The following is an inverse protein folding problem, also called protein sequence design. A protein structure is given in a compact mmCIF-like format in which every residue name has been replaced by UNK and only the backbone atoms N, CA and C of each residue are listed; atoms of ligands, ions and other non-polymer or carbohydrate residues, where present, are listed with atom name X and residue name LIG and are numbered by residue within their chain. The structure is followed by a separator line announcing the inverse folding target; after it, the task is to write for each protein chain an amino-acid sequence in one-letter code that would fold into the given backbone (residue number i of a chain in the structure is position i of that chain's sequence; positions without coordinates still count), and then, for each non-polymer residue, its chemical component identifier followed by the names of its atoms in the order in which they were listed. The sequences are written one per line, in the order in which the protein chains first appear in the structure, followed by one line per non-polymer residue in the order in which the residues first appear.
data_IF_823271245815
#
_entry.id   IF_823271245815
#
_cell.length_a   1.000
_cell.length_b   1.000
_cell.length_c   1.000
_cell.angle_alpha   90.00
_cell.angle_beta   90.00
_cell.angle_gamma   90.00
#
_symmetry.space_group_name_H-M   'P 1'
#
loop_
_entity.id
_entity.type
_entity.pdbx_description
1 polymer ?
#
# COMPACT_ATOMS: atom_id res chain seq x y z
N UNK A 1 -12.29 16.07 -12.79
CA UNK A 1 -12.04 14.87 -13.38
C UNK A 1 -10.23 14.44 -11.89
N UNK A 2 -10.21 13.51 -11.84
CA UNK A 2 -9.14 12.54 -10.52
C UNK A 2 -7.77 13.19 -10.83
N UNK A 3 -6.85 13.83 -10.14
CA UNK A 3 -5.76 13.81 -10.41
C UNK A 3 -4.87 12.68 -10.50
N UNK A 4 -3.54 12.82 -11.37
CA UNK A 4 -3.19 11.89 -12.06
C UNK A 4 -3.08 10.67 -10.68
N UNK A 5 -2.23 11.36 -9.45
CA UNK A 5 -1.47 11.20 -8.32
C UNK A 5 -2.62 10.33 -7.27
N UNK A 6 -4.53 11.32 -7.35
CA UNK A 6 -5.40 10.30 -6.86
C UNK A 6 -5.94 8.99 -7.73
N UNK A 7 -5.70 8.74 -8.77
CA UNK A 7 -5.67 7.43 -9.68
C UNK A 7 -5.08 6.35 -9.38
N UNK A 8 -3.51 6.95 -8.94
CA UNK A 8 -2.57 6.29 -8.75
C UNK A 8 -2.93 5.24 -7.21
N UNK A 9 -2.76 6.36 -6.65
CA UNK A 9 -3.54 6.17 -5.05
C UNK A 9 -4.47 4.88 -4.95
N UNK A 10 -5.87 5.38 -5.44
CA UNK A 10 -6.43 4.54 -5.84
C UNK A 10 -6.34 3.22 -6.56
N UNK A 11 -5.28 2.87 -7.52
CA UNK A 11 -4.88 1.80 -7.81
C UNK A 11 -4.31 0.99 -6.72
N UNK A 12 -3.55 1.70 -5.55
CA UNK A 12 -2.80 0.99 -4.83
C UNK A 12 -4.01 0.54 -3.50
N UNK A 13 -4.88 1.24 -3.41
CA UNK A 13 -5.68 0.75 -2.25
C UNK A 13 -6.62 -0.53 -2.92
N UNK A 14 -6.86 -0.25 -4.55
CA UNK A 14 -7.58 -1.25 -4.70
C UNK A 14 -6.38 -2.95 -4.40
N UNK A 15 -5.26 -2.95 -5.00
CA UNK A 15 -4.28 -4.02 -4.48
C UNK A 15 -3.94 -4.44 -3.11
N UNK A 16 -4.12 -3.66 -2.11
CA UNK A 16 -4.02 -3.53 -0.82
C UNK A 16 -5.27 -3.81 0.11
N UNK A 17 -6.96 -3.58 -0.77
CA UNK A 17 -7.62 -4.57 -0.21
C UNK A 17 -8.14 -5.94 -0.86
N UNK A 18 -7.20 -6.44 -2.14
CA UNK A 18 -7.04 -8.01 -1.86
C UNK A 18 -5.97 -8.44 -1.09
N UNK A 19 -5.36 -8.19 -0.80
CA UNK A 19 -4.06 -8.54 0.32
C UNK A 19 -5.10 -8.49 1.54
N UNK A 20 -6.04 -7.49 2.34
CA UNK A 20 -6.50 -7.65 2.87
C UNK A 20 -7.98 -8.69 3.02
N UNK A 21 -8.40 -8.85 1.75
CA UNK A 21 -9.39 -10.08 1.86
C UNK A 21 -8.78 -11.57 1.74
N UNK A 22 -7.93 -11.64 1.61
CA UNK A 22 -7.12 -12.73 1.19
C UNK A 22 -6.32 -13.64 2.81
N UNK A 23 -7.45 -14.94 2.57
CA UNK A 23 -7.50 -15.36 4.02
C UNK A 23 -6.21 -16.11 3.85
N UNK A 24 -5.64 -16.71 2.64
CA UNK A 24 -4.22 -17.26 2.83
C UNK A 24 -2.81 -16.18 3.58
N UNK A 25 -2.73 -15.10 3.32
CA UNK A 25 -1.85 -14.11 3.88
C UNK A 25 -1.87 -13.78 5.39
N UNK A 26 -1.07 -13.87 6.03
CA UNK A 26 -0.64 -14.00 7.66
C UNK A 26 -1.09 -12.28 8.02
N UNK A 27 -1.96 -12.81 9.29
CA UNK A 27 -2.83 -11.60 9.99
C UNK A 27 -2.07 -10.48 9.81
N UNK A 28 -0.46 -10.54 10.57
CA UNK A 28 0.19 -9.03 10.87
C UNK A 28 0.72 -8.65 9.27
N UNK A 29 1.05 -9.29 8.33
CA UNK A 29 0.99 -8.76 7.38
C UNK A 29 -0.54 -8.14 6.19
N UNK A 30 -1.86 -8.74 6.80
CA UNK A 30 -3.00 -8.27 6.71
C UNK A 30 -3.03 -6.55 6.55
N UNK A 31 -2.51 -6.87 8.83
CA UNK A 31 -2.96 -5.50 9.42
C UNK A 31 -1.60 -4.33 8.88
N UNK A 32 -0.40 -4.96 8.11
CA UNK A 32 0.12 -3.76 7.68
C UNK A 32 -0.60 -2.93 6.70
N UNK A 33 -0.96 -4.03 5.65
CA UNK A 33 -2.20 -3.71 4.70
C UNK A 33 -3.03 -2.46 4.97
N UNK A 34 -3.67 -2.82 6.33
CA UNK A 34 -4.76 -2.13 6.74
C UNK A 34 -4.53 -0.61 7.05
N UNK A 35 -3.09 -0.53 7.47
CA UNK A 35 -2.06 0.36 7.83
C UNK A 35 -1.63 1.44 7.41
N UNK A 36 -1.29 0.99 5.77
CA UNK A 36 -0.92 1.23 4.73
C UNK A 36 -2.20 2.07 3.81
N UNK A 37 -3.22 1.17 4.12
CA UNK A 37 -4.40 1.72 3.62
C UNK A 37 -4.95 2.81 3.95
N UNK A 38 -4.58 3.44 5.32
CA UNK A 38 -4.88 4.57 6.17
C UNK A 38 -4.49 5.46 6.05
N UNK A 39 -2.78 5.48 5.77
CA UNK A 39 -2.24 6.22 5.46
C UNK A 39 -2.61 6.97 4.04
N UNK A 40 -2.95 6.35 3.34
CA UNK A 40 -3.10 6.86 1.70
C UNK A 40 -4.96 7.76 1.96
N UNK A 41 -5.60 6.71 2.83
CA UNK A 41 -6.76 7.84 2.79
C UNK A 41 -6.91 9.09 3.73
N UNK A 42 -5.70 9.05 4.37
CA UNK A 42 -5.53 10.45 5.27
C UNK A 42 -5.95 11.50 4.39
N UNK A 43 -6.90 12.52 4.02
CA UNK A 43 -6.92 13.58 3.02
C UNK A 43 -6.56 14.97 3.90
N UNK A 44 -6.12 14.87 5.25
CA UNK A 44 -5.50 16.12 5.70
C UNK A 44 -4.06 16.12 5.51
N UNK A 45 -3.52 15.21 4.76
CA UNK A 45 -2.05 15.35 4.01
C UNK A 45 -1.72 15.13 2.43
N UNK A 46 -0.98 15.70 2.29
CA UNK A 46 -0.37 15.93 0.15
C UNK A 46 -0.38 14.41 -0.02
N UNK A 47 -0.60 14.32 -1.21
CA UNK A 47 -0.48 13.13 -1.69
C UNK A 47 0.62 12.53 -1.77
N UNK A 48 1.56 13.26 -1.99
CA UNK A 48 3.15 12.93 -1.82
C UNK A 48 3.44 12.44 -0.08
N UNK A 49 3.08 13.13 0.97
CA UNK A 49 3.08 12.27 2.01
C UNK A 49 2.42 11.45 2.45
N UNK A 50 1.27 11.15 2.04
CA UNK A 50 0.19 10.17 2.23
C UNK A 50 0.80 9.11 1.42
N UNK A 51 1.52 9.00 0.00
CA UNK A 51 2.57 7.84 -0.24
C UNK A 51 3.62 7.64 0.31
N UNK A 52 4.39 8.37 0.68
CA UNK A 52 5.48 7.78 1.65
C UNK A 52 5.38 7.25 2.93
N UNK A 53 4.16 7.90 3.08
CA UNK A 53 3.95 6.76 4.74
C UNK A 53 3.79 5.29 4.26
N UNK A 54 2.25 5.71 3.41
CA UNK A 54 2.56 3.89 2.72
C UNK A 54 2.77 3.21 2.54
N UNK A 55 4.21 3.62 1.76
CA UNK A 55 5.91 3.28 1.31
C UNK A 55 6.53 2.64 2.86
N UNK A 56 6.70 3.55 3.49
CA UNK A 56 7.29 3.20 4.78
C UNK A 56 6.90 1.57 5.55
N UNK A 57 5.38 1.54 5.88
CA UNK A 57 4.86 0.54 6.51
C UNK A 57 4.87 -0.62 5.28
N UNK A 58 4.54 -0.38 4.14
CA UNK A 58 4.52 -1.55 3.38
C UNK A 58 6.28 -2.12 3.05
N UNK A 59 7.41 -1.03 3.01
CA UNK A 59 8.60 -1.62 3.17
C UNK A 59 9.35 -2.27 4.36
N UNK A 60 8.85 -2.28 5.38
CA UNK A 60 9.10 -2.66 6.79
C UNK A 60 8.35 -4.56 6.95
N UNK A 61 6.97 -4.36 6.59
CA UNK A 61 6.18 -5.84 6.65
C UNK A 61 7.01 -6.40 5.16
N UNK A 62 7.28 -5.84 4.03
CA UNK A 62 8.19 -6.77 2.88
C UNK A 62 9.26 -7.53 3.25
N UNK A 63 10.29 -7.09 4.57
CA UNK A 63 11.01 -8.23 4.95
C UNK A 63 10.54 -8.90 5.79
N UNK A 64 9.35 -9.36 6.25
CA UNK A 64 8.95 -10.40 6.86
C UNK A 64 9.13 -12.07 6.26
N UNK A 65 9.61 -12.79 7.11
CA UNK A 65 10.12 -14.03 6.30
C UNK A 65 8.94 -15.31 6.03
N UNK A 66 7.48 -15.06 6.61
CA UNK A 66 7.03 -15.74 6.56
C UNK A 66 5.70 -15.07 5.42
N UNK A 67 6.60 -14.17 4.83
CA UNK A 67 5.36 -13.18 3.49
C UNK A 67 5.56 -14.59 2.54
N UNK A 68 4.10 -14.45 2.26
CA UNK A 68 3.88 -15.59 0.22
C UNK A 68 4.43 -14.65 -0.62
N UNK A 69 5.16 -15.43 -1.46
CA UNK A 69 5.56 -14.53 -2.66
C UNK A 69 4.81 -14.24 -3.71
N UNK A 70 3.46 -14.36 -3.30
CA UNK A 70 2.09 -13.75 -4.36
C UNK A 70 1.77 -12.08 -3.41
N UNK A 71 1.96 -12.31 -2.21
CA UNK A 71 1.81 -10.90 -1.17
C UNK A 71 3.26 -9.98 -1.39
N UNK A 72 4.27 -10.82 -1.22
CA UNK A 72 5.33 -10.13 -1.74
C UNK A 72 5.61 -9.24 -3.48
N UNK A 73 4.89 -10.11 -4.18
CA UNK A 73 4.85 -9.42 -5.53
C UNK A 73 4.41 -8.14 -5.71
N UNK A 74 2.65 -8.63 -4.83
CA UNK A 74 1.59 -7.92 -4.90
C UNK A 74 2.09 -6.24 -4.08
N UNK A 75 3.00 -6.51 -3.39
CA UNK A 75 3.18 -5.17 -2.36
C UNK A 75 4.21 -4.56 -2.80
N UNK A 76 5.66 -5.33 -3.68
CA UNK A 76 5.98 -4.50 -4.24
C UNK A 76 5.93 -3.51 -5.42
N UNK A 77 4.31 -3.96 -6.12
CA UNK A 77 3.90 -3.31 -7.06
C UNK A 77 2.71 -2.26 -6.44
N UNK A 78 2.54 -1.78 -5.69
CA UNK A 78 2.18 -1.58 -5.05
C UNK A 78 3.18 -0.26 -4.16
N UNK A 79 4.15 -0.37 -3.71
CA UNK A 79 5.51 0.58 -3.46
C UNK A 79 5.80 1.22 -4.62
N UNK A 80 6.03 0.52 -5.80
CA UNK A 80 6.31 0.95 -7.15
C UNK A 80 5.63 2.05 -7.59
N UNK A 81 4.03 1.86 -7.78
CA UNK A 81 2.90 2.94 -7.77
C UNK A 81 3.02 4.02 -7.17
N UNK A 82 3.30 3.94 -5.76
CA UNK A 82 3.32 5.12 -4.84
C UNK A 82 4.20 5.96 -4.95
N UNK A 83 5.64 5.19 -5.67
CA UNK A 83 6.87 5.94 -5.08
C UNK A 83 6.76 6.75 -6.60
N UNK A 84 5.93 7.24 -7.30
CA UNK A 84 5.29 8.04 -8.58
C UNK A 84 4.77 9.12 -8.56
N UNK A 85 3.89 8.79 -6.78
CA UNK A 85 3.13 10.05 -6.21
C UNK A 85 3.97 11.21 -5.70
N UNK A 86 4.00 12.16 -6.40
CA UNK A 86 4.66 13.33 -6.01
C UNK A 86 3.69 14.94 -5.78
N UNK A 87 4.13 15.58 -4.71
CA UNK A 87 3.59 17.05 -4.76
C UNK A 87 3.70 18.00 -6.21
#
# INVERSE_FOLDING_TARGET
MKSLNEAKIMQAIRLLNKIIGDSSVPRNIRRAAIEALRMLQDTSLSPGVRAANAVSVLDEISQDPNMPMHARTTIWNIMAVLSTVKD
#
